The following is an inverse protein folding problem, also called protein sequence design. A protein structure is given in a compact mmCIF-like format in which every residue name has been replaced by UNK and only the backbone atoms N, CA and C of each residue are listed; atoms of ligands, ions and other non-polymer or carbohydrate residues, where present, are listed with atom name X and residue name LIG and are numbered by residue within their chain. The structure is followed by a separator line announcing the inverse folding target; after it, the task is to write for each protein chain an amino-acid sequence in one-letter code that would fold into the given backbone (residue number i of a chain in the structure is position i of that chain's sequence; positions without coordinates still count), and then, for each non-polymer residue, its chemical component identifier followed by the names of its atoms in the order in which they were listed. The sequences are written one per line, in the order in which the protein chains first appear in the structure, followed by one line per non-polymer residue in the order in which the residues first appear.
data_IF_269498608135
#
_entry.id   IF_269498608135
#
_cell.length_a   1.000
_cell.length_b   1.000
_cell.length_c   1.000
_cell.angle_alpha   90.00
_cell.angle_beta   90.00
_cell.angle_gamma   90.00
#
_symmetry.space_group_name_H-M   'P 1'
#
loop_
_entity.id
_entity.type
_entity.pdbx_description
1 polymer ?
#
# COMPACT_ATOMS: atom_id res chain seq x y z
N UNK A 1 -34.03 -28.17 -24.70
CA UNK A 1 -34.30 -27.94 -23.27
C UNK A 1 -33.19 -27.46 -22.27
N UNK A 2 -32.74 -26.36 -22.17
CA UNK A 2 -32.10 -25.64 -21.54
C UNK A 2 -32.73 -26.11 -19.85
N UNK A 3 -31.55 -27.06 -18.94
CA UNK A 3 -31.86 -27.36 -17.66
C UNK A 3 -32.01 -26.34 -16.63
N UNK A 4 -32.82 -26.34 -15.89
CA UNK A 4 -32.69 -25.23 -14.85
C UNK A 4 -31.79 -25.46 -13.77
N UNK A 5 -30.99 -26.53 -13.94
CA UNK A 5 -29.66 -27.13 -12.48
C UNK A 5 -28.41 -26.13 -13.42
N UNK A 6 -27.99 -26.03 -14.61
CA UNK A 6 -27.12 -25.37 -14.72
C UNK A 6 -27.10 -23.71 -14.36
N UNK A 7 -28.49 -23.20 -14.63
CA UNK A 7 -28.30 -21.86 -13.94
C UNK A 7 -27.94 -21.59 -12.14
N UNK A 8 -28.59 -22.80 -12.00
CA UNK A 8 -28.34 -22.30 -10.14
C UNK A 8 -27.05 -22.74 -9.59
N UNK A 9 -26.03 -23.72 -10.38
CA UNK A 9 -25.06 -23.65 -9.93
C UNK A 9 -23.80 -22.74 -9.96
N UNK A 10 -24.42 -22.10 -11.07
CA UNK A 10 -23.66 -20.84 -11.71
C UNK A 10 -23.74 -19.60 -10.86
N UNK A 11 -24.97 -19.23 -10.28
CA UNK A 11 -25.79 -18.58 -9.14
C UNK A 11 -24.64 -18.87 -7.77
N UNK A 12 -25.25 -20.29 -7.47
CA UNK A 12 -24.49 -20.84 -6.28
C UNK A 12 -22.38 -20.19 -6.09
N UNK A 13 -22.23 -20.75 -7.08
CA UNK A 13 -21.09 -19.95 -6.99
C UNK A 13 -20.56 -18.58 -7.42
N UNK A 14 -21.13 -18.06 -8.19
CA UNK A 14 -20.84 -16.65 -8.28
C UNK A 14 -22.05 -15.71 -6.58
N UNK A 15 -22.15 -16.29 -5.76
CA UNK A 15 -22.79 -16.20 -4.43
C UNK A 15 -21.29 -16.46 -3.53
N UNK A 16 -21.06 -17.74 -3.44
CA UNK A 16 -19.61 -17.96 -2.53
C UNK A 16 -18.34 -17.15 -3.15
N UNK A 17 -18.40 -16.73 -3.87
CA UNK A 17 -17.33 -15.59 -4.17
C UNK A 17 -17.30 -14.31 -3.48
N UNK A 18 -19.43 -13.41 -3.83
CA UNK A 18 -19.09 -12.55 -3.24
C UNK A 18 -18.99 -13.14 -1.41
N UNK A 19 -19.19 -13.49 -0.76
CA UNK A 19 -18.80 -13.95 0.26
C UNK A 19 -17.70 -13.81 0.84
N UNK A 20 -16.43 -14.34 -0.39
CA UNK A 20 -15.13 -14.99 0.35
C UNK A 20 -14.69 -13.48 -0.29
N UNK A 21 -15.13 -12.82 -0.97
CA UNK A 21 -14.48 -10.80 -0.99
C UNK A 21 -15.10 -10.37 0.37
N UNK A 22 -16.19 -10.61 0.70
CA UNK A 22 -16.72 -9.87 1.96
C UNK A 22 -16.18 -9.84 2.96
N UNK A 23 -15.29 -11.01 2.98
CA UNK A 23 -14.45 -11.78 4.22
C UNK A 23 -13.42 -11.08 4.55
N UNK A 24 -12.67 -10.74 3.39
CA UNK A 24 -11.15 -10.31 2.96
C UNK A 24 -11.39 -8.45 3.32
N UNK A 25 -12.48 -7.95 2.82
CA UNK A 25 -12.55 -6.47 3.09
C UNK A 25 -12.91 -6.35 5.09
N UNK A 26 -13.74 -7.61 5.63
CA UNK A 26 -13.44 -7.45 6.89
C UNK A 26 -12.30 -7.12 7.53
N UNK A 27 -11.61 -7.99 6.94
CA UNK A 27 -10.00 -8.36 7.52
C UNK A 27 -8.99 -6.87 7.27
N UNK A 28 -9.47 -6.45 6.24
CA UNK A 28 -9.04 -4.61 6.24
C UNK A 28 -9.34 -3.83 6.87
N UNK A 29 -10.55 -3.67 7.47
CA UNK A 29 -10.65 -2.98 8.52
C UNK A 29 -10.47 -2.94 9.98
N UNK A 30 -9.91 -4.36 10.17
CA UNK A 30 -9.07 -4.39 11.15
C UNK A 30 -7.39 -3.57 11.03
N UNK A 31 -6.77 -3.54 10.17
CA UNK A 31 -5.51 -3.26 10.03
C UNK A 31 -5.18 -2.13 10.86
N UNK A 32 -4.18 -1.74 11.32
CA UNK A 32 -3.62 -0.56 11.83
C UNK A 32 -3.02 0.12 10.94
N UNK A 33 -3.59 1.68 10.62
CA UNK A 33 -2.57 2.43 9.77
C UNK A 33 -2.02 3.37 10.60
N UNK A 34 -0.95 3.84 10.03
CA UNK A 34 0.02 5.52 10.01
C UNK A 34 -0.95 6.75 9.97
N UNK A 35 -1.01 7.28 10.59
CA UNK A 35 -2.11 8.28 10.95
C UNK A 35 -1.05 9.60 9.63
N UNK A 36 -0.13 9.42 9.73
CA UNK A 36 0.91 10.24 9.16
C UNK A 36 1.06 10.50 7.81
N UNK A 37 1.60 8.92 7.23
CA UNK A 37 1.60 8.16 5.83
C UNK A 37 0.63 7.47 5.26
N UNK A 38 -0.59 6.85 5.88
CA UNK A 38 -1.55 6.40 5.70
C UNK A 38 -1.33 4.84 5.23
N UNK A 39 0.05 4.37 5.39
CA UNK A 39 0.46 2.75 5.24
C UNK A 39 -0.18 1.87 6.31
N UNK A 40 -0.93 0.58 5.88
CA UNK A 40 -1.48 0.28 6.42
C UNK A 40 -1.05 -1.65 6.92
N UNK A 41 -0.64 -1.95 8.06
CA UNK A 41 -0.03 -2.83 8.42
C UNK A 41 -0.79 -4.04 9.64
N UNK A 42 0.01 -5.66 9.52
CA UNK A 42 -1.12 -6.57 9.68
C UNK A 42 -1.09 -6.44 11.57
N UNK A 43 0.27 -6.17 12.06
CA UNK A 43 0.09 -6.16 13.64
C UNK A 43 0.53 -3.97 14.19
N UNK A 44 0.46 -4.63 15.43
CA UNK A 44 0.50 -2.85 16.12
C UNK A 44 1.89 -2.61 16.58
N UNK A 45 3.02 -3.64 16.12
CA UNK A 45 4.12 -3.52 16.40
C UNK A 45 5.05 -3.35 15.28
N UNK A 46 4.29 -3.74 13.93
CA UNK A 46 4.81 -3.08 12.71
C UNK A 46 4.69 -1.80 12.59
N UNK A 47 3.44 -1.23 12.84
CA UNK A 47 2.75 0.44 12.77
C UNK A 47 3.95 1.34 13.71
N UNK A 48 4.43 0.71 15.14
CA UNK A 48 5.12 1.38 16.53
C UNK A 48 5.91 1.58 15.22
N UNK A 49 7.03 0.15 14.64
CA UNK A 49 8.10 0.47 14.20
C UNK A 49 8.38 1.19 13.46
N UNK A 50 7.59 1.32 12.21
CA UNK A 50 6.72 1.91 11.48
C UNK A 50 7.46 3.32 11.44
N UNK A 51 6.88 4.30 12.98
CA UNK A 51 6.67 5.80 13.74
C UNK A 51 7.63 5.83 13.82
N UNK A 52 8.42 4.85 14.68
CA UNK A 52 9.76 5.18 15.54
C UNK A 52 11.13 4.95 14.46
N UNK A 53 10.98 4.59 13.27
CA UNK A 53 12.12 4.24 12.50
C UNK A 53 11.95 4.58 11.24
N UNK A 54 10.69 4.52 10.02
CA UNK A 54 10.81 4.52 8.78
C UNK A 54 9.71 5.86 8.40
N UNK A 55 8.63 6.41 9.17
CA UNK A 55 7.88 7.19 8.37
C UNK A 55 8.23 8.34 7.69
N UNK A 56 8.18 8.54 6.31
CA UNK A 56 8.84 9.57 5.72
C UNK A 56 8.63 10.85 5.94
N UNK A 57 7.05 11.36 6.53
CA UNK A 57 5.98 12.41 6.91
C UNK A 57 6.89 12.61 8.62
N UNK A 58 7.50 11.76 9.23
CA UNK A 58 7.40 11.74 10.29
C UNK A 58 8.83 12.28 10.56
N UNK A 59 9.84 12.51 9.59
CA UNK A 59 11.27 12.85 9.48
C UNK A 59 11.35 14.26 10.63
N UNK A 60 10.53 14.90 10.88
CA UNK A 60 10.14 16.32 11.65
C UNK A 60 10.44 16.00 13.41
N UNK A 61 9.80 14.82 13.54
CA UNK A 61 9.61 14.54 14.58
C UNK A 61 10.85 13.44 15.30
N UNK A 62 12.18 13.53 14.60
CA UNK A 62 12.88 13.42 15.84
C UNK A 62 13.11 15.09 16.76
N UNK A 63 12.30 15.11 17.07
CA UNK A 63 12.17 15.87 18.58
C UNK A 63 13.37 15.62 19.33
N UNK A 64 14.10 16.74 19.33
CA UNK A 64 15.00 16.62 20.14
C UNK A 64 14.30 15.89 21.73
N UNK A 65 14.66 14.97 22.32
CA UNK A 65 14.86 14.72 23.38
C UNK A 65 15.30 16.04 24.35
N UNK A 66 14.60 16.23 25.63
CA UNK A 66 14.48 17.24 25.65
C UNK A 66 16.02 17.07 26.41
N UNK A 67 17.19 18.42 26.25
CA UNK A 67 18.21 18.70 26.26
C UNK A 67 18.48 18.81 27.89
N UNK A 68 18.36 18.39 29.05
CA UNK A 68 18.58 18.47 30.11
C UNK A 68 19.86 17.71 30.97
N UNK A 69 20.68 17.22 29.81
CA UNK A 69 21.99 16.34 30.10
C UNK A 69 22.97 16.96 29.33
N UNK A 70 23.28 18.07 30.09
CA UNK A 70 24.48 18.95 29.23
C UNK A 70 25.68 17.80 29.62
N UNK A 71 26.40 17.66 28.41
CA UNK A 71 27.69 17.68 28.58
C UNK A 71 28.50 17.76 27.40
N UNK A 72 29.35 18.89 26.60
CA UNK A 72 30.32 19.23 26.14
C UNK A 72 30.69 18.59 25.15
N UNK A 73 30.51 18.48 23.63
CA UNK A 73 31.49 17.97 22.90
C UNK A 73 31.39 18.91 21.93
N UNK A 74 31.63 20.19 21.65
CA UNK A 74 32.43 20.78 20.24
C UNK A 74 33.65 20.46 19.61
N UNK A 75 32.29 19.21 18.49
CA UNK A 75 33.78 19.00 17.38
C UNK A 75 32.78 19.96 15.78
N UNK A 76 33.21 20.41 15.71
CA UNK A 76 32.88 21.08 13.81
C UNK A 76 33.03 20.11 13.50
N UNK A 77 31.37 19.99 12.85
CA UNK A 77 31.09 18.67 11.23
C UNK A 77 30.55 20.04 10.29
N UNK A 78 31.76 19.65 8.91
CA UNK A 78 31.56 20.42 8.05
C UNK A 78 30.09 20.26 6.96
N UNK A 79 29.75 20.96 6.94
CA UNK A 79 28.56 21.27 5.55
C UNK A 79 28.72 19.86 4.49
N UNK A 80 27.78 18.51 4.54
CA UNK A 80 27.93 17.74 3.42
C UNK A 80 27.04 18.47 2.11
N UNK A 81 27.82 19.30 1.29
CA UNK A 81 27.26 19.28 -0.28
C UNK A 81 26.53 17.80 -0.70
N UNK A 82 24.82 17.78 -0.38
CA UNK A 82 24.00 16.57 -0.85
C UNK A 82 23.34 16.84 -2.08
N UNK A 83 24.14 17.85 -2.73
CA UNK A 83 23.33 17.80 -4.17
C UNK A 83 23.45 16.64 -4.77
N UNK A 84 22.87 15.49 -4.35
CA UNK A 84 22.89 14.21 -4.99
C UNK A 84 21.52 14.61 -5.60
N UNK A 85 22.34 15.03 -6.64
CA UNK A 85 21.60 14.08 -7.90
C UNK A 85 21.89 12.81 -8.49
N UNK A 86 20.22 12.10 -8.02
CA UNK A 86 20.10 10.75 -7.66
C UNK A 86 18.95 10.67 -8.70
N UNK A 87 19.72 11.32 -10.18
CA UNK A 87 18.51 11.02 -11.33
C UNK A 87 19.00 9.78 -11.82
N UNK A 88 18.20 8.95 -10.67
CA UNK A 88 18.00 7.57 -11.39
C UNK A 88 17.46 7.23 -12.61
N UNK A 89 18.41 7.01 -13.68
CA UNK A 89 18.19 6.58 -15.13
C UNK A 89 16.93 5.73 -15.37
N UNK A 90 15.92 6.22 -15.19
CA UNK A 90 14.15 6.24 -16.22
C UNK A 90 14.37 6.27 -17.61
N UNK A 91 15.63 5.89 -18.54
CA UNK A 91 15.66 6.03 -19.83
C UNK A 91 14.60 5.28 -20.32
N UNK A 92 13.96 4.39 -20.39
CA UNK A 92 13.13 3.81 -21.22
C UNK A 92 11.97 3.72 -21.07
N UNK A 93 11.20 4.48 -19.76
CA UNK A 93 10.08 4.67 -19.49
C UNK A 93 9.58 6.00 -19.65
N UNK A 94 9.97 7.07 -20.25
CA UNK A 94 9.77 8.36 -21.26
C UNK A 94 8.37 8.36 -21.89
N UNK A 95 8.38 7.60 -22.71
CA UNK A 95 7.18 7.54 -23.40
C UNK A 95 5.60 6.89 -22.35
N UNK A 96 5.98 6.11 -21.75
CA UNK A 96 4.83 4.98 -20.77
C UNK A 96 4.23 6.34 -19.55
N UNK A 97 5.48 7.13 -19.04
CA UNK A 97 4.93 7.85 -18.25
C UNK A 97 4.66 9.67 -18.85
N UNK A 98 4.45 9.77 -20.10
CA UNK A 98 3.82 10.75 -20.76
C UNK A 98 2.58 9.93 -20.82
N UNK A 99 2.09 9.03 -21.43
CA UNK A 99 1.20 8.56 -20.89
C UNK A 99 -0.14 8.63 -20.22
N UNK A 100 0.58 8.37 -18.98
CA UNK A 100 -0.15 8.05 -17.84
C UNK A 100 0.03 9.82 -17.62
N UNK A 101 0.94 10.50 -17.46
CA UNK A 101 0.48 11.74 -17.53
C UNK A 101 -0.65 12.64 -17.92
N UNK A 102 -0.54 12.27 -19.20
CA UNK A 102 -1.66 12.70 -19.93
C UNK A 102 -3.38 12.49 -19.50
N UNK A 103 -3.38 10.79 -18.76
CA UNK A 103 -4.44 10.27 -18.37
C UNK A 103 -5.03 11.36 -16.90
N UNK A 104 -3.84 11.37 -16.58
CA UNK A 104 -3.95 12.61 -15.10
C UNK A 104 -4.08 13.29 -14.82
N UNK A 105 -3.81 14.23 -16.50
CA UNK A 105 -4.37 15.62 -16.88
C UNK A 105 -5.69 15.75 -17.12
N UNK A 106 -6.23 14.35 -18.44
CA UNK A 106 -7.58 14.87 -18.51
C UNK A 106 -8.65 14.54 -17.37
N UNK A 107 -8.41 13.31 -16.33
CA UNK A 107 -8.70 13.16 -15.39
C UNK A 107 -9.30 14.35 -14.45
N UNK A 108 -7.94 15.05 -14.46
CA UNK A 108 -7.73 16.65 -13.33
C UNK A 108 -8.75 17.47 -14.04
N UNK A 109 -8.54 17.93 -15.89
CA UNK A 109 -9.38 18.52 -16.69
C UNK A 109 -10.79 18.10 -16.09
N UNK A 110 -11.04 17.16 -16.54
CA UNK A 110 -12.84 16.66 -16.25
C UNK A 110 -13.18 17.00 -14.91
N UNK A 111 -12.47 16.56 -13.36
CA UNK A 111 -12.82 17.02 -12.70
C UNK A 111 -13.39 18.41 -12.34
N UNK A 112 -12.37 19.40 -12.75
CA UNK A 112 -12.36 20.42 -12.55
C UNK A 112 -13.07 20.84 -13.36
N UNK A 113 -13.90 20.92 -14.16
CA UNK A 113 -15.13 21.22 -14.93
C UNK A 113 -16.23 20.64 -14.30
N UNK A 114 -16.30 19.46 -13.82
CA UNK A 114 -17.44 18.97 -13.55
C UNK A 114 -17.95 20.15 -11.68
N UNK A 115 -16.86 20.13 -11.11
CA UNK A 115 -16.61 21.09 -9.88
C UNK A 115 -17.21 22.44 -10.01
N UNK A 116 -16.69 23.23 -11.84
CA UNK A 116 -17.09 24.20 -12.19
C UNK A 116 -18.85 24.53 -12.00
N UNK A 117 -19.05 23.38 -12.44
CA UNK A 117 -20.15 23.18 -12.71
C UNK A 117 -21.65 23.05 -11.99
N UNK A 118 -21.13 21.98 -11.06
CA UNK A 118 -21.75 22.08 -9.46
C UNK A 118 -21.66 23.40 -8.59
N UNK A 119 -20.31 24.31 -8.90
CA UNK A 119 -20.64 25.47 -8.11
C UNK A 119 -21.66 26.24 -9.06
N UNK A 120 -21.61 26.29 -9.68
CA UNK A 120 -22.76 27.28 -10.60
C UNK A 120 -24.19 26.96 -10.48
N UNK A 121 -24.01 25.25 -10.53
CA UNK A 121 -25.65 25.13 -10.12
C UNK A 121 -25.94 25.41 -8.50
N UNK A 122 -25.21 25.34 -7.52
CA UNK A 122 -25.31 26.06 -6.76
C UNK A 122 -25.83 27.26 -5.73
N UNK A 123 -24.60 28.39 -6.74
CA UNK A 123 -24.85 29.74 -6.69
C UNK A 123 -26.38 30.22 -7.50
N UNK A 124 -26.35 29.63 -8.04
CA UNK A 124 -28.41 29.58 -9.13
C UNK A 124 -29.41 29.34 -7.97
N UNK A 125 -28.98 28.12 -7.13
CA UNK A 125 -30.26 28.34 -6.23
C UNK A 125 -29.78 28.96 -4.86
N UNK A 126 -29.19 29.88 -5.28
CA UNK A 126 -29.21 31.27 -3.51
C UNK A 126 -28.35 31.05 -2.59
N UNK A 127 -27.02 29.92 -2.92
CA UNK A 127 -25.87 29.42 -2.20
C UNK A 127 -24.98 30.36 -1.85
N UNK A 128 -24.31 30.93 -0.62
CA UNK A 128 -22.81 31.57 -0.53
C UNK A 128 -21.68 30.57 -1.73
N UNK A 129 -21.40 31.89 -2.10
CA UNK A 129 -19.88 30.98 -2.89
C UNK A 129 -18.72 30.50 -2.41
N UNK A 130 -18.83 30.47 -0.89
CA UNK A 130 -17.98 29.14 0.17
C UNK A 130 -18.85 27.66 0.20
N UNK A 131 -20.15 27.93 0.82
CA UNK A 131 -20.43 27.23 0.76
C UNK A 131 -21.19 26.33 -0.41
N UNK A 132 -21.26 26.83 -1.33
CA UNK A 132 -21.10 25.84 -3.13
C UNK A 132 -20.01 25.23 -3.47
N UNK A 133 -19.08 25.92 -2.86
CA UNK A 133 -18.03 25.26 -2.96
C UNK A 133 -17.19 23.76 -2.63
N UNK A 134 -18.04 23.84 -0.91
CA UNK A 134 -17.56 23.10 -0.09
C UNK A 134 -18.58 21.66 -0.33
N UNK A 135 -19.95 22.33 -0.65
CA UNK A 135 -20.56 21.34 -1.07
C UNK A 135 -20.40 20.66 -2.64
N UNK A 136 -19.42 21.10 -3.56
CA UNK A 136 -19.15 20.61 -4.61
C UNK A 136 -17.97 20.14 -4.29
N UNK A 137 -17.28 20.72 -3.68
CA UNK A 137 -16.06 19.64 -3.51
C UNK A 137 -16.49 18.57 -2.52
N UNK A 138 -17.33 18.25 -1.44
CA UNK A 138 -18.20 17.03 -0.90
C UNK A 138 -18.48 16.04 -1.59
N UNK A 139 -19.21 16.46 -2.72
CA UNK A 139 -19.88 15.87 -3.54
C UNK A 139 -19.02 14.69 -4.65
N UNK A 140 -17.57 16.09 -5.44
CA UNK A 140 -16.96 15.37 -5.87
C UNK A 140 -16.25 14.03 -5.57
N UNK A 141 -15.89 14.03 -4.42
CA UNK A 141 -14.94 13.41 -3.73
C UNK A 141 -15.11 11.39 -4.04
N UNK A 142 -16.46 11.82 -4.41
CA UNK A 142 -17.04 10.01 -4.27
C UNK A 142 -17.40 10.10 -5.53
N UNK A 143 -17.71 10.51 -6.49
CA UNK A 143 -18.35 10.15 -7.74
C UNK A 143 -16.80 10.86 -8.46
N UNK A 144 -16.09 10.72 -8.46
CA UNK A 144 -14.53 11.67 -8.87
C UNK A 144 -13.78 10.53 -8.30
N UNK A 145 -13.71 9.81 -7.28
CA UNK A 145 -12.91 8.43 -6.98
C UNK A 145 -13.55 7.19 -8.09
N UNK A 146 -14.68 7.05 -8.13
CA UNK A 146 -15.36 5.92 -8.93
C UNK A 146 -14.64 6.74 -10.34
N UNK A 147 -14.95 7.76 -10.98
CA UNK A 147 -14.57 8.03 -12.07
C UNK A 147 -12.85 7.71 -12.17
N UNK A 148 -12.35 8.29 -11.44
CA UNK A 148 -11.02 8.28 -11.46
C UNK A 148 -10.12 6.75 -11.53
N UNK A 149 -11.43 5.57 -11.08
CA UNK A 149 -10.72 3.89 -10.50
C UNK A 149 -11.34 3.53 -12.21
N UNK A 150 -12.45 3.87 -12.95
CA UNK A 150 -12.78 3.48 -13.95
C UNK A 150 -11.41 4.19 -15.49
N UNK A 151 -11.38 5.12 -14.89
CA UNK A 151 -10.30 5.20 -16.21
C UNK A 151 -9.07 4.88 -15.72
N UNK A 152 -8.59 4.91 -14.88
CA UNK A 152 -7.19 4.13 -14.64
C UNK A 152 -7.37 2.61 -14.43
N UNK A 153 -8.24 1.99 -14.10
CA UNK A 153 -8.74 0.57 -14.83
C UNK A 153 -8.29 0.52 -16.57
N UNK A 154 -8.95 1.59 -17.15
CA UNK A 154 -8.77 1.29 -18.27
C UNK A 154 -7.26 2.27 -19.63
N UNK A 155 -6.39 2.85 -18.29
CA UNK A 155 -5.14 2.89 -18.28
C UNK A 155 -4.51 1.69 -18.46
N UNK A 156 -4.56 0.85 -17.62
CA UNK A 156 -4.19 -0.27 -17.20
C UNK A 156 -4.20 -1.64 -18.41
N UNK A 157 -5.85 -1.62 -18.68
CA UNK A 157 -6.16 -2.22 -19.57
C UNK A 157 -5.41 -1.75 -20.85
N UNK A 158 -5.10 -1.19 -21.53
CA UNK A 158 -4.35 -0.56 -22.55
C UNK A 158 -3.10 -0.57 -22.43
N UNK A 159 -2.59 -0.51 -21.09
CA UNK A 159 -0.77 -0.88 -21.57
C UNK A 159 -0.77 -2.60 -21.10
N UNK A 160 -1.53 -3.41 -20.24
CA UNK A 160 -1.81 -4.60 -20.92
C UNK A 160 -1.72 -5.20 -22.44
N UNK A 161 -2.55 -4.76 -22.94
CA UNK A 161 -3.01 -4.45 -24.29
C UNK A 161 -1.33 -4.75 -25.38
N UNK A 162 -1.23 -3.17 -24.82
CA UNK A 162 0.36 -2.98 -25.79
C UNK A 162 1.33 -3.85 -25.06
N UNK A 163 1.50 -4.22 -24.02
CA UNK A 163 2.66 -4.82 -23.38
C UNK A 163 2.34 -6.73 -23.53
N UNK A 164 1.17 -7.28 -24.30
CA UNK A 164 1.11 -8.44 -24.07
C UNK A 164 1.98 -9.68 -24.01
N UNK A 165 2.33 -9.19 -25.62
CA UNK A 165 3.78 -10.20 -26.09
C UNK A 165 5.10 -10.04 -25.44
N UNK A 166 5.39 -9.13 -24.45
CA UNK A 166 6.48 -8.95 -23.62
C UNK A 166 6.18 -9.61 -22.38
N UNK A 167 4.95 -9.35 -21.74
CA UNK A 167 4.35 -10.16 -20.97
C UNK A 167 4.28 -11.86 -21.14
N UNK A 168 3.77 -12.43 -22.21
CA UNK A 168 3.72 -13.76 -22.68
C UNK A 168 5.34 -14.09 -22.22
N UNK A 169 6.21 -13.56 -23.51
CA UNK A 169 7.57 -14.30 -23.15
C UNK A 169 8.47 -13.71 -21.60
N UNK A 170 7.91 -13.22 -20.84
CA UNK A 170 8.38 -13.13 -19.45
C UNK A 170 8.12 -14.64 -18.88
N UNK A 171 6.52 -14.65 -19.35
CA UNK A 171 6.11 -15.74 -18.24
C UNK A 171 6.57 -17.11 -18.99
N UNK A 172 6.93 -17.18 -20.08
CA UNK A 172 7.51 -18.33 -20.47
C UNK A 172 9.28 -18.50 -20.41
N UNK A 173 10.04 -17.46 -20.08
CA UNK A 173 11.18 -17.53 -19.91
C UNK A 173 10.97 -18.12 -18.14
N UNK A 174 10.42 -17.35 -17.44
CA UNK A 174 10.10 -17.57 -16.01
C UNK A 174 9.64 -19.25 -15.74
N UNK A 175 9.22 -19.27 -16.56
CA UNK A 175 8.56 -21.30 -16.45
C UNK A 175 9.93 -22.64 -17.18
N UNK A 176 10.78 -21.72 -17.73
CA UNK A 176 11.66 -22.81 -18.50
C UNK A 176 12.75 -22.52 -17.30
N UNK A 177 12.49 -22.02 -16.73
CA UNK A 177 14.30 -21.82 -15.24
C UNK A 177 14.31 -22.82 -14.32
N UNK A 178 12.99 -23.71 -14.17
CA UNK A 178 12.57 -24.72 -12.72
C UNK A 178 12.61 -25.79 -13.51
N UNK A 179 13.63 -26.03 -14.42
CA UNK A 179 13.11 -27.62 -14.72
C UNK A 179 14.50 -28.40 -15.08
N UNK A 180 15.68 -27.82 -14.57
CA UNK A 180 16.93 -28.35 -14.41
C UNK A 180 17.63 -28.33 -13.31
N UNK A 181 17.57 -29.48 -12.47
CA UNK A 181 18.71 -30.42 -11.72
C UNK A 181 18.02 -30.69 -10.96
N UNK A 182 16.98 -32.12 -11.29
CA UNK A 182 17.45 -33.18 -10.59
C UNK A 182 18.37 -34.08 -11.32
N UNK A 183 19.50 -33.74 -11.34
CA UNK A 183 21.06 -34.38 -11.37
C UNK A 183 21.17 -35.24 -10.47
N UNK A 184 20.68 -36.55 -10.62
CA UNK A 184 21.10 -37.91 -9.81
C UNK A 184 22.25 -37.81 -8.95
N UNK A 185 22.12 -37.46 -7.81
CA UNK A 185 23.12 -37.29 -7.06
C UNK A 185 23.55 -38.65 -6.64
N UNK A 186 24.42 -39.37 -7.02
CA UNK A 186 25.22 -40.49 -6.83
C UNK A 186 25.85 -40.55 -5.51
N UNK A 187 24.93 -40.96 -4.40
CA UNK A 187 25.80 -41.77 -3.41
C UNK A 187 27.41 -41.65 -3.19
N UNK A 188 27.95 -40.70 -2.04
CA UNK A 188 28.76 -41.28 -1.95
C UNK A 188 28.58 -41.16 -0.41
N UNK A 189 28.82 -42.18 0.25
CA UNK A 189 28.22 -42.54 1.35
C UNK A 189 30.10 -41.98 1.77
N UNK A 190 29.92 -40.84 2.74
CA UNK A 190 31.04 -40.58 4.36
C UNK A 190 30.76 -40.60 5.12
N UNK A 191 30.72 -41.83 5.71
CA UNK A 191 30.25 -42.00 7.17
C UNK A 191 31.56 -41.12 7.92
N UNK A 192 31.04 -39.79 8.66
CA UNK A 192 31.62 -38.71 9.91
C UNK A 192 30.93 -38.46 10.81
N UNK A 193 30.58 -39.34 11.91
CA UNK A 193 29.36 -39.31 13.38
C UNK A 193 30.56 -37.88 13.93
N UNK A 194 29.43 -38.18 15.34
CA UNK A 194 30.10 -37.20 15.97
C UNK A 194 29.48 -35.27 15.36
N UNK A 195 29.06 -34.66 16.49
CA UNK A 195 29.06 -34.30 17.92
C UNK A 195 27.82 -33.88 18.36
N UNK A 196 27.59 -34.32 19.57
CA UNK A 196 26.23 -34.16 20.56
C UNK A 196 26.47 -32.59 21.06
N UNK A 197 25.51 -31.16 20.74
CA UNK A 197 25.37 -30.15 21.38
C UNK A 197 24.20 -30.15 21.87
N UNK A 198 23.74 -30.55 23.40
CA UNK A 198 22.53 -30.13 23.98
C UNK A 198 22.40 -28.35 24.19
N UNK A 199 21.34 -27.82 24.67
CA UNK A 199 21.23 -26.58 25.13
C UNK A 199 20.44 -25.71 24.15
N UNK A 200 19.47 -25.10 24.46
CA UNK A 200 18.94 -24.80 26.04
C UNK A 200 17.30 -24.27 25.63
N UNK A 201 16.19 -24.52 26.03
CA UNK A 201 15.07 -24.25 26.37
C UNK A 201 15.17 -22.67 27.34
N UNK A 202 14.79 -21.67 26.44
CA UNK A 202 14.72 -20.37 27.52
C UNK A 202 13.19 -19.91 27.70
N UNK A 203 12.60 -20.99 28.26
CA UNK A 203 11.09 -20.03 28.68
C UNK A 203 11.43 -19.29 29.18
N UNK A 204 10.86 -17.89 28.17
CA UNK A 204 10.81 -16.35 28.48
C UNK A 204 8.75 -15.96 29.32
N UNK A 205 8.74 -16.16 30.22
CA UNK A 205 7.54 -16.04 31.12
C UNK A 205 7.87 -14.23 31.24
N UNK A 206 7.06 -13.25 30.58
CA UNK A 206 7.02 -11.99 31.00
C UNK A 206 5.43 -12.54 31.84
N UNK A 207 5.39 -12.67 33.08
CA UNK A 207 4.15 -11.72 34.33
C UNK A 207 4.28 -10.26 34.11
N UNK A 208 3.53 -9.63 33.48
CA UNK A 208 3.11 -8.41 34.13
C UNK A 208 2.07 -8.07 33.65
N UNK A 209 1.35 -7.90 35.22
CA UNK A 209 0.45 -7.27 35.91
C UNK A 209 -0.71 -6.52 35.14
N UNK A 210 -1.59 -7.04 35.79
CA UNK A 210 -2.89 -6.46 35.45
C UNK A 210 -2.97 -5.47 37.01
N UNK A 211 -3.06 -3.91 36.59
CA UNK A 211 -3.54 -3.11 37.65
C UNK A 211 -4.70 -2.13 36.57
N UNK A 212 -5.86 -2.24 37.04
CA UNK A 212 -6.74 -1.98 38.61
C UNK A 212 -6.36 -0.15 38.89
N UNK A 213 -7.10 0.60 37.91
CA UNK A 213 -7.49 1.53 38.75
C UNK A 213 -8.34 2.51 38.42
N UNK A 214 -10.01 2.47 38.67
CA UNK A 214 -10.77 2.90 38.76
C UNK A 214 -10.70 4.42 39.69
N UNK A 215 -10.90 5.28 38.57
CA UNK A 215 -12.26 6.62 39.43
C UNK A 215 -12.68 7.88 37.90
N UNK A 216 -13.98 7.40 38.14
CA UNK A 216 -14.74 8.04 38.87
C UNK A 216 -14.81 10.05 38.86
N UNK A 217 -15.40 10.65 39.01
CA UNK A 217 -15.46 12.20 38.59
C UNK A 217 -15.70 13.09 37.31
N UNK A 218 -16.62 13.77 36.74
CA UNK A 218 -17.92 14.15 37.12
C UNK A 218 -18.50 14.41 35.64
#
# INVERSE_FOLDING_TARGET
MITNTAVREDLQHYTEKIQSEQTLNRDLSKMNSCDDCGVLFETIHDLQRHIKTWCPENKESKRKLPEDIEENNSAKKARPDNQSDNEYVLNDNKQENKAFLKIGKISRDYNEEARESKIKKYLKRGLSKTEAKQRANDKLKNEDWIIFIIRYLQAIQMAIKKYRHQLENFIEDSQSSGKDDDTESKDNESDHGNDSHSGSEDENTTDDETDNESEASE
#
